data_IF_228739286526
#
_entry.id   IF_228739286526
#
_cell.length_a   1.000
_cell.length_b   1.000
_cell.length_c   1.000
_cell.angle_alpha   90.00
_cell.angle_beta   90.00
_cell.angle_gamma   90.00
#
_symmetry.space_group_name_H-M   'P 1'
#
loop_
_entity.id
_entity.type
_entity.pdbx_description
1 polymer ?
#
# COMPACT_ATOMS: atom_id res chain seq x y z
N UNK A 1 -23.81 -2.76 12.88
CA UNK A 1 -24.97 -3.26 12.66
C UNK A 1 -25.89 -2.74 11.09
N UNK A 2 -25.59 -1.45 10.81
CA UNK A 2 -26.28 -1.05 9.46
C UNK A 2 -25.62 -2.36 8.28
N UNK A 3 -24.24 -2.84 8.15
CA UNK A 3 -23.81 -4.05 7.28
C UNK A 3 -24.21 -4.91 7.25
N UNK A 4 -24.48 -5.63 8.79
CA UNK A 4 -25.14 -6.91 9.00
C UNK A 4 -26.83 -7.38 8.82
N UNK A 5 -27.19 -6.00 8.90
CA UNK A 5 -28.71 -5.65 8.52
C UNK A 5 -28.39 -5.73 7.10
N UNK A 6 -28.10 -5.13 6.05
CA UNK A 6 -28.21 -5.02 4.90
C UNK A 6 -27.83 -6.62 4.42
N UNK A 7 -26.56 -7.27 4.72
CA UNK A 7 -26.65 -8.61 4.48
C UNK A 7 -27.94 -9.75 5.03
N UNK A 8 -28.46 -9.04 5.64
CA UNK A 8 -29.23 -10.16 6.31
C UNK A 8 -30.61 -10.00 5.56
N UNK A 9 -30.92 -8.77 4.92
CA UNK A 9 -31.79 -8.52 4.20
C UNK A 9 -31.56 -8.79 2.84
N UNK A 10 -30.37 -9.54 2.17
CA UNK A 10 -30.20 -9.82 0.80
C UNK A 10 -30.05 -11.42 1.21
N UNK A 11 -29.37 -11.39 1.69
CA UNK A 11 -28.57 -13.16 2.16
C UNK A 11 -29.59 -14.13 2.11
N UNK A 12 -31.02 -14.09 2.53
CA UNK A 12 -31.54 -15.02 2.57
C UNK A 12 -32.33 -16.02 1.18
N UNK A 13 -32.49 -15.06 0.02
CA UNK A 13 -32.13 -14.96 -1.03
C UNK A 13 -31.37 -15.92 -1.58
N UNK A 14 -31.63 -17.00 -1.73
CA UNK A 14 -30.03 -18.17 -2.12
C UNK A 14 -29.40 -17.62 -3.94
N UNK A 15 -30.34 -17.45 -4.54
CA UNK A 15 -29.78 -16.68 -5.97
C UNK A 15 -29.08 -15.30 -5.38
N UNK A 16 -28.88 -14.95 -4.53
CA UNK A 16 -27.97 -13.90 -4.46
C UNK A 16 -26.99 -14.05 -3.98
N UNK A 17 -26.45 -14.89 -3.41
CA UNK A 17 -25.24 -15.80 -2.76
C UNK A 17 -23.81 -15.45 -3.99
N UNK A 18 -24.13 -15.83 -5.38
CA UNK A 18 -23.16 -15.99 -5.79
C UNK A 18 -22.41 -14.60 -6.16
N UNK A 19 -23.60 -13.58 -6.11
CA UNK A 19 -23.37 -12.05 -6.09
C UNK A 19 -22.90 -11.69 -5.21
N UNK A 20 -22.83 -12.36 -3.91
CA UNK A 20 -22.56 -11.14 -2.84
C UNK A 20 -21.33 -12.11 -1.81
N UNK A 21 -20.97 -13.76 -2.52
CA UNK A 21 -19.43 -14.34 -2.66
C UNK A 21 -18.44 -13.38 -3.36
N UNK A 22 -19.20 -12.94 -4.64
CA UNK A 22 -18.28 -12.43 -5.80
C UNK A 22 -17.52 -10.73 -4.69
N UNK A 23 -18.63 -10.17 -4.58
CA UNK A 23 -18.50 -8.69 -3.55
C UNK A 23 -17.96 -8.73 -2.61
N UNK A 24 -17.81 -9.57 -1.71
CA UNK A 24 -16.97 -10.33 -0.59
C UNK A 24 -15.34 -10.06 -1.15
N UNK A 25 -15.26 -11.34 -1.84
CA UNK A 25 -13.98 -11.23 -1.90
C UNK A 25 -13.04 -10.26 -2.90
N UNK A 26 -13.87 -9.67 -3.76
CA UNK A 26 -13.80 -7.81 -4.13
C UNK A 26 -13.21 -7.10 -3.06
N UNK A 27 -14.04 -7.06 -2.31
CA UNK A 27 -13.74 -5.79 -1.50
C UNK A 27 -12.95 -6.50 -0.49
N UNK A 28 -12.40 -7.48 -0.12
CA UNK A 28 -11.51 -8.14 1.07
C UNK A 28 -10.40 -7.57 0.37
N UNK A 29 -10.35 -8.33 -0.82
CA UNK A 29 -8.74 -7.98 -1.68
C UNK A 29 -8.54 -6.66 -1.43
N UNK A 30 -9.21 -5.71 -2.38
CA UNK A 30 -9.03 -4.44 -2.49
C UNK A 30 -8.65 -3.17 -0.62
N UNK A 31 -9.47 -3.79 0.09
CA UNK A 31 -9.30 -3.06 1.00
C UNK A 31 -8.03 -3.52 1.59
N UNK A 32 -7.88 -5.03 1.78
CA UNK A 32 -6.13 -5.44 2.17
C UNK A 32 -4.95 -4.97 1.30
N UNK A 33 -5.31 -4.71 -0.01
CA UNK A 33 -4.17 -3.95 -0.65
C UNK A 33 -3.78 -2.08 -0.11
N UNK A 34 -5.12 -1.64 0.19
CA UNK A 34 -4.80 -0.31 0.52
C UNK A 34 -4.41 -0.07 1.95
N UNK A 35 -5.37 -1.44 2.84
CA UNK A 35 -5.46 -0.51 4.34
C UNK A 35 -4.34 -1.09 5.20
N UNK A 36 -3.79 -2.38 4.30
CA UNK A 36 -2.72 -3.40 5.76
C UNK A 36 -1.64 -2.50 4.88
N UNK A 37 -1.37 -2.49 3.71
CA UNK A 37 -0.22 -1.06 3.67
C UNK A 37 -0.10 -0.06 4.23
N UNK A 38 -0.64 0.66 4.30
CA UNK A 38 -1.70 2.24 4.98
C UNK A 38 -1.01 1.73 6.57
N UNK A 39 -2.11 1.06 7.44
CA UNK A 39 -1.69 0.82 8.83
C UNK A 39 -0.42 0.03 9.16
N UNK A 40 0.41 -0.99 8.38
CA UNK A 40 1.96 -1.39 8.43
C UNK A 40 2.58 -0.19 8.80
N UNK A 41 2.51 0.62 7.65
CA UNK A 41 3.40 1.95 7.38
C UNK A 41 3.37 2.97 8.16
N UNK A 42 1.92 3.04 8.73
CA UNK A 42 1.86 4.16 9.84
C UNK A 42 2.29 3.59 11.50
N UNK A 43 2.05 2.33 11.80
CA UNK A 43 2.16 2.02 12.54
C UNK A 43 3.74 1.44 12.84
N UNK A 44 4.21 0.77 11.99
CA UNK A 44 5.89 0.44 12.28
C UNK A 44 7.02 1.58 11.51
N UNK A 45 6.63 2.27 10.73
CA UNK A 45 7.80 3.14 10.41
C UNK A 45 7.07 4.39 10.41
N UNK A 46 6.20 4.71 10.83
CA UNK A 46 6.05 6.46 11.35
C UNK A 46 5.90 6.68 12.92
N UNK A 47 6.37 5.29 13.57
CA UNK A 47 6.42 5.71 15.15
C UNK A 47 7.48 4.82 15.90
N UNK A 48 7.51 5.57 16.71
CA UNK A 48 9.26 5.04 17.36
C UNK A 48 8.84 4.25 18.11
N UNK A 49 7.52 4.40 19.21
CA UNK A 49 7.25 3.16 19.87
C UNK A 49 6.31 2.37 19.29
N UNK A 50 6.71 1.18 19.32
CA UNK A 50 6.01 0.06 18.08
C UNK A 50 5.24 -1.24 19.47
N UNK A 51 4.23 -0.95 19.68
CA UNK A 51 3.48 -2.02 20.46
C UNK A 51 3.21 -3.69 19.90
N UNK A 52 3.31 -3.42 18.61
CA UNK A 52 3.21 -5.04 18.38
C UNK A 52 4.04 -4.72 16.75
N UNK A 53 3.92 -6.01 16.11
CA UNK A 53 4.22 -6.14 14.81
C UNK A 53 2.89 -6.19 13.90
N UNK A 54 2.76 -5.26 13.12
CA UNK A 54 1.87 -5.83 11.97
C UNK A 54 0.86 -7.24 11.78
N UNK A 55 1.84 -7.55 11.15
CA UNK A 55 1.04 -9.08 11.04
C UNK A 55 0.79 -9.84 11.88
N UNK A 56 1.10 -9.94 13.23
CA UNK A 56 0.86 -10.46 14.79
C UNK A 56 -0.69 -10.04 14.47
N UNK A 57 -0.68 -8.43 14.15
CA UNK A 57 -2.20 -8.01 14.86
C UNK A 57 -3.22 -8.23 13.59
N UNK A 58 -2.67 -8.25 12.72
CA UNK A 58 -3.69 -8.73 11.90
C UNK A 58 -4.15 -9.95 11.62
N UNK A 59 -3.06 -11.06 11.92
CA UNK A 59 -3.91 -12.40 12.34
C UNK A 59 -5.05 -12.49 13.18
N UNK A 60 -4.92 -11.73 14.27
CA UNK A 60 -5.99 -11.67 14.98
C UNK A 60 -7.23 -10.77 14.84
N UNK A 61 -7.01 -9.57 13.69
CA UNK A 61 -8.26 -8.83 13.75
C UNK A 61 -8.62 -9.32 12.62
N UNK A 62 -7.95 -10.31 11.38
CA UNK A 62 -8.92 -10.46 10.37
C UNK A 62 -8.98 -12.12 10.20
N UNK A 63 -7.91 -12.50 10.61
CA UNK A 63 -8.17 -14.09 10.76
C UNK A 63 -9.13 -15.09 11.95
N UNK A 64 -8.79 -14.46 13.23
CA UNK A 64 -9.82 -14.46 14.55
C UNK A 64 -10.69 -13.74 14.05
N UNK A 65 -10.95 -12.42 14.48
CA UNK A 65 -12.36 -11.26 14.96
C UNK A 65 -13.02 -11.59 13.51
N UNK A 66 -12.82 -11.44 12.40
CA UNK A 66 -13.19 -11.09 10.71
C UNK A 66 -14.20 -12.41 10.45
N UNK A 67 -12.67 -13.11 10.15
CA UNK A 67 -13.43 -14.66 9.42
C UNK A 67 -13.79 -15.61 10.97
N UNK A 68 -13.30 -15.64 11.63
CA UNK A 68 -13.61 -16.51 12.72
C UNK A 68 -14.81 -16.05 13.35
N UNK A 69 -15.12 -14.79 13.80
CA UNK A 69 -16.17 -14.48 14.42
C UNK A 69 -17.49 -13.91 13.89
N UNK A 70 -16.76 -12.94 12.82
CA UNK A 70 -17.76 -12.15 12.51
C UNK A 70 -18.53 -12.70 11.47
N UNK A 71 -17.60 -13.71 10.19
CA UNK A 71 -18.46 -14.31 8.78
C UNK A 71 -18.61 -15.78 9.78
N UNK A 72 -17.87 -16.67 10.10
CA UNK A 72 -18.24 -17.45 10.57
C UNK A 72 -20.18 -17.68 10.98
N UNK A 73 -20.68 -16.47 11.09
CA UNK A 73 -22.18 -16.22 11.34
C UNK A 73 -23.12 -16.10 10.75
N UNK A 74 -22.30 -16.35 8.97
CA UNK A 74 -22.85 -16.03 8.32
C UNK A 74 -23.07 -17.11 6.92
N UNK A 75 -21.76 -18.26 7.76
CA UNK A 75 -21.51 -19.43 7.36
C UNK A 75 -22.76 -20.48 7.14
N UNK A 76 -23.88 -20.39 7.57
CA UNK A 76 -25.18 -20.94 7.92
C UNK A 76 -25.91 -20.69 6.60
N UNK A 77 -25.81 -19.30 5.99
CA UNK A 77 -26.70 -18.49 4.84
C UNK A 77 -25.70 -19.28 3.53
N UNK A 78 -24.57 -19.44 3.28
CA UNK A 78 -23.87 -20.35 2.67
C UNK A 78 -22.40 -19.23 2.09
N UNK A 79 -22.31 -18.15 2.71
CA UNK A 79 -21.32 -17.28 2.54
C UNK A 79 -20.13 -17.89 3.16
N UNK A 80 -18.79 -18.53 2.66
CA UNK A 80 -17.33 -18.36 2.61
C UNK A 80 -17.06 -17.27 3.13
N UNK A 81 -15.65 -17.78 3.77
CA UNK A 81 -14.26 -17.03 3.53
C UNK A 81 -14.31 -16.29 2.91
N UNK A 82 -13.20 -15.47 2.44
CA UNK A 82 -12.73 -14.90 1.42
C UNK A 82 -11.57 -15.99 0.68
N UNK A 83 -11.62 -16.25 -0.44
CA UNK A 83 -11.05 -17.38 -1.84
C UNK A 83 -9.23 -16.59 -1.18
N UNK A 84 -9.07 -15.19 -1.40
CA UNK A 84 -8.06 -14.58 -1.20
C UNK A 84 -7.34 -14.57 0.08
N UNK A 85 -7.72 -14.98 1.11
CA UNK A 85 -7.24 -14.99 2.36
C UNK A 85 -6.01 -15.21 2.81
N UNK A 86 -5.39 -16.44 2.52
CA UNK A 86 -4.21 -16.57 2.27
C UNK A 86 -3.29 -15.94 1.19
N UNK A 87 -3.38 -15.35 0.58
CA UNK A 87 -2.80 -14.51 -0.17
C UNK A 87 -2.82 -13.05 0.47
N UNK A 88 -3.58 -12.42 1.16
CA UNK A 88 -3.51 -11.23 2.02
C UNK A 88 -2.59 -11.79 3.07
N UNK A 89 -2.35 -12.90 3.77
CA UNK A 89 -1.85 -13.28 5.18
C UNK A 89 -0.21 -12.99 4.04
N UNK A 90 -0.37 -13.88 3.05
CA UNK A 90 1.00 -14.02 2.52
C UNK A 90 2.03 -12.38 2.53
N UNK A 91 0.75 -11.63 1.84
CA UNK A 91 1.25 -10.39 1.68
C UNK A 91 1.43 -9.51 2.56
N UNK A 92 0.67 -9.54 3.69
CA UNK A 92 1.22 -8.47 5.00
C UNK A 92 2.11 -8.99 5.23
N UNK A 93 2.97 -9.49 5.09
CA UNK A 93 4.63 -10.61 6.02
C UNK A 93 5.42 -9.40 5.47
N UNK A 94 5.24 -8.83 4.33
CA UNK A 94 6.51 -7.97 3.97
C UNK A 94 5.85 -6.61 3.03
N UNK A 95 4.54 -6.37 2.85
CA UNK A 95 4.05 -5.52 1.25
C UNK A 95 4.10 -3.81 2.16
N UNK A 96 4.36 -3.79 3.45
CA UNK A 96 4.20 -2.73 3.97
C UNK A 96 5.70 -2.12 4.02
N UNK A 97 6.42 -3.54 4.58
CA UNK A 97 8.06 -2.58 4.47
C UNK A 97 8.44 -2.49 2.99
N UNK A 98 7.90 -2.66 2.14
CA UNK A 98 8.62 -2.88 0.31
C UNK A 98 7.37 -1.24 0.02
N UNK A 99 6.14 -1.06 0.15
CA UNK A 99 5.71 0.16 0.15
C UNK A 99 7.01 1.84 1.25
N UNK A 100 7.25 1.62 2.58
CA UNK A 100 7.55 1.83 3.71
C UNK A 100 8.78 2.71 2.34
N UNK A 101 9.69 1.81 1.93
CA UNK A 101 10.94 2.84 1.28
C UNK A 101 10.67 3.43 -0.46
N UNK A 102 9.24 2.74 -0.63
CA UNK A 102 8.96 3.16 -1.52
C UNK A 102 8.33 4.39 -1.82
N UNK A 103 8.01 4.93 -0.28
CA UNK A 103 7.12 6.13 -0.39
C UNK A 103 8.59 7.25 0.50
N UNK A 104 9.50 6.26 0.85
CA UNK A 104 10.56 7.18 1.53
C UNK A 104 11.20 7.65 0.82
N UNK A 105 11.60 6.75 -0.67
CA UNK A 105 12.44 7.40 -1.52
C UNK A 105 11.52 8.55 -2.54
N UNK A 106 10.16 8.03 -2.58
CA UNK A 106 9.47 9.24 -3.13
C UNK A 106 9.24 10.68 -2.30
N UNK A 107 9.50 10.84 -1.63
CA UNK A 107 9.04 11.52 -0.21
C UNK A 107 8.69 13.47 -0.71
N UNK A 108 9.37 13.89 -1.77
CA UNK A 108 9.27 14.89 -2.26
C UNK A 108 7.29 14.95 -2.75
N UNK A 109 7.03 13.28 -3.32
CA UNK A 109 5.66 13.46 -3.68
C UNK A 109 4.92 13.29 -2.57
N UNK A 110 5.70 13.54 -1.11
CA UNK A 110 4.52 13.30 0.03
C UNK A 110 4.04 14.54 0.29
N UNK A 111 2.92 14.59 1.29
CA UNK A 111 2.20 15.61 1.84
C UNK A 111 2.45 15.61 3.34
N UNK A 112 3.67 14.70 4.07
CA UNK A 112 4.07 14.41 5.05
C UNK A 112 5.22 14.38 5.44
N UNK A 113 6.03 14.03 6.30
CA UNK A 113 7.83 13.51 6.76
C UNK A 113 7.73 12.42 6.61
N UNK A 114 9.09 12.09 6.42
CA UNK A 114 9.53 11.31 6.58
C UNK A 114 10.94 11.07 7.14
N UNK A 115 10.95 10.27 8.62
CA UNK A 115 12.27 10.41 9.52
C UNK A 115 13.30 8.90 8.55
N UNK A 116 14.59 9.17 8.23
CA UNK A 116 15.21 8.06 8.60
C UNK A 116 15.32 6.84 9.84
N UNK A 117 15.27 5.80 9.32
CA UNK A 117 15.60 4.55 10.52
C UNK A 117 17.08 4.64 10.96
N UNK A 118 16.67 4.32 12.36
CA UNK A 118 18.10 4.26 13.41
C UNK A 118 18.23 2.90 13.50
N UNK A 119 19.52 2.40 14.65
CA UNK A 119 19.96 1.34 14.89
C UNK A 119 18.48 0.50 16.01
N UNK A 120 17.99 1.10 16.70
CA UNK A 120 16.94 1.09 17.55
C UNK A 120 15.98 0.46 16.49
N UNK A 121 15.36 0.99 15.45
CA UNK A 121 14.38 0.68 14.59
C UNK A 121 15.06 -0.71 13.92
N UNK A 122 16.11 -0.71 13.47
CA UNK A 122 16.54 -2.25 12.87
C UNK A 122 16.73 -3.11 14.32
N UNK A 123 17.04 -3.20 14.90
CA UNK A 123 16.90 -4.12 16.17
C UNK A 123 15.47 -4.78 15.94
N UNK A 124 14.45 -4.06 16.10
CA UNK A 124 13.20 -4.19 16.33
C UNK A 124 12.60 -4.86 14.95
N UNK A 125 13.18 -4.31 14.07
CA UNK A 125 12.80 -5.02 12.53
C UNK A 125 13.16 -6.49 12.55
N UNK A 126 14.36 -6.47 12.93
CA UNK A 126 15.03 -7.98 12.86
C UNK A 126 14.56 -9.00 13.41
N UNK A 127 13.97 -8.31 15.03
CA UNK A 127 13.51 -9.14 16.14
C UNK A 127 12.38 -9.76 15.73
N UNK A 128 11.15 -8.73 14.70
CA UNK A 128 9.92 -9.26 14.45
C UNK A 128 9.60 -9.97 13.20
N UNK A 129 10.50 -9.16 12.25
CA UNK A 129 10.81 -9.69 10.62
C UNK A 129 12.01 -9.92 10.48
N UNK A 130 12.60 -11.65 11.12
CA UNK A 130 13.77 -11.38 10.38
C UNK A 130 14.54 -12.00 8.92
N UNK A 131 15.69 -11.43 9.24
CA UNK A 131 15.90 -10.84 7.78
C UNK A 131 15.69 -9.59 6.99
N UNK A 132 14.91 -8.69 7.69
CA UNK A 132 14.73 -7.18 7.58
C UNK A 132 15.73 -6.59 7.03
N UNK A 133 16.87 -6.32 8.23
CA UNK A 133 17.86 -5.70 7.91
C UNK A 133 18.70 -6.26 6.76
N UNK A 134 18.79 -7.45 5.98
CA UNK A 134 19.37 -7.54 4.96
C UNK A 134 18.67 -7.49 3.72
N UNK A 135 17.40 -7.15 3.49
CA UNK A 135 16.42 -6.48 2.29
C UNK A 135 16.26 -5.24 2.64
N UNK A 136 16.63 -4.61 3.31
CA UNK A 136 16.27 -3.25 3.59
C UNK A 136 16.84 -2.22 4.44
N UNK A 137 17.74 -2.58 4.71
CA UNK A 137 18.65 -1.80 6.27
C UNK A 137 19.63 -1.28 4.93
N UNK A 138 20.07 -1.79 4.03
CA UNK A 138 20.58 -1.10 3.04
C UNK A 138 20.19 0.45 2.29
N UNK A 139 18.59 0.19 2.06
CA UNK A 139 18.40 1.11 1.18
C UNK A 139 17.80 2.78 2.46
N UNK A 140 17.47 1.97 3.63
CA UNK A 140 17.23 2.94 4.60
C UNK A 140 18.59 3.69 4.77
N UNK A 141 19.67 3.33 5.40
CA UNK A 141 21.24 3.94 4.60
C UNK A 141 21.39 4.87 4.01
N UNK A 142 20.98 4.01 2.67
CA UNK A 142 21.03 5.44 1.71
C UNK A 142 20.08 6.58 1.90
N UNK A 143 18.78 6.25 2.50
CA UNK A 143 17.86 7.38 2.33
C UNK A 143 18.44 7.85 3.37
N UNK A 144 19.02 7.94 4.81
CA UNK A 144 19.39 8.61 5.31
C UNK A 144 20.65 9.25 5.25
N UNK A 145 21.41 9.07 4.57
CA UNK A 145 22.55 9.50 3.64
C UNK A 145 22.46 10.56 2.76
N UNK A 146 21.33 10.43 2.31
CA UNK A 146 20.12 11.80 0.90
C UNK A 146 19.14 12.66 1.98
N UNK A 147 19.09 12.11 3.37
CA UNK A 147 18.50 13.16 3.65
C UNK A 147 19.03 14.82 4.23
N UNK A 148 20.36 14.74 4.48
CA UNK A 148 20.53 15.92 4.46
C UNK A 148 20.93 17.02 3.01
N UNK A 149 19.34 18.06 3.34
CA UNK A 149 19.49 18.79 2.15
C UNK A 149 20.83 19.50 1.41
N UNK A 150 21.81 19.28 1.84
CA UNK A 150 23.31 19.51 1.05
C UNK A 150 23.53 18.14 0.57
N UNK A 151 23.41 16.83 0.57
CA UNK A 151 23.11 15.89 -0.51
C UNK A 151 23.01 16.21 -1.61
N UNK A 152 21.96 17.15 -2.13
CA UNK A 152 21.43 17.44 -3.08
C UNK A 152 20.82 16.43 -4.07
N UNK A 153 21.26 15.14 -3.45
CA UNK A 153 20.79 13.48 -4.05
C UNK A 153 19.73 13.43 -2.93
N UNK A 154 18.33 12.77 -4.02
CA UNK A 154 17.29 12.03 -3.40
C UNK A 154 16.97 10.20 -4.16
N UNK A 155 16.68 9.23 -3.27
CA UNK A 155 16.57 8.34 -3.25
C UNK A 155 15.83 7.64 -5.22
N UNK A 156 14.91 8.59 -5.17
CA UNK A 156 14.49 8.87 -6.13
C UNK A 156 15.10 8.97 -7.60
N UNK A 157 16.81 9.73 -7.31
CA UNK A 157 17.26 9.58 -8.98
C UNK A 157 18.11 8.82 -9.04
N UNK A 158 18.00 7.80 -8.23
CA UNK A 158 19.18 6.40 -8.41
C UNK A 158 17.52 5.37 -9.07
N UNK A 159 16.77 5.59 -9.08
CA UNK A 159 16.03 5.01 -9.83
C UNK A 159 15.72 4.82 -11.26
N UNK A 160 15.56 4.12 -11.78
CA UNK A 160 15.54 3.96 -13.55
C UNK A 160 13.89 4.96 -13.50
N UNK A 161 13.35 4.24 -12.92
CA UNK A 161 11.55 5.22 -12.80
C UNK A 161 11.44 5.03 -11.59
N UNK A 162 10.13 6.02 -11.09
CA UNK A 162 9.20 5.55 -9.97
C UNK A 162 8.38 4.31 -10.41
N UNK A 163 7.70 3.57 -9.39
CA UNK A 163 7.42 2.32 -9.78
C UNK A 163 5.97 2.81 -9.97
N UNK A 164 5.45 1.75 -10.82
CA UNK A 164 3.96 2.31 -11.50
C UNK A 164 3.34 1.87 -10.42
N UNK A 165 2.12 2.75 -10.84
CA UNK A 165 0.83 2.70 -9.56
C UNK A 165 -0.38 1.60 -9.99
N UNK A 166 -0.67 0.77 -9.32
CA UNK A 166 -2.27 -0.29 -9.99
C UNK A 166 -3.44 0.85 -10.40
N UNK A 167 -3.30 0.29 -11.37
CA UNK A 167 -4.83 0.91 -11.75
C UNK A 167 -6.12 0.27 -10.96
N UNK A 168 -5.93 -0.66 -9.97
CA UNK A 168 -6.81 -1.29 -9.13
C UNK A 168 -6.82 -0.28 -7.60
N UNK A 169 -6.12 -0.11 -7.16
CA UNK A 169 -5.62 -0.04 -5.57
C UNK A 169 -4.79 0.84 -5.14
N UNK A 170 -4.07 1.47 -6.27
CA UNK A 170 -3.34 2.97 -6.66
C UNK A 170 -2.47 2.71 -5.76
N UNK A 171 -1.73 1.69 -4.76
CA UNK A 171 -0.32 1.21 -4.18
C UNK A 171 0.60 1.06 -4.96
N UNK A 172 1.64 1.58 -5.62
CA UNK A 172 2.83 1.13 -5.99
C UNK A 172 3.02 -0.33 -5.97
N UNK A 173 3.62 -0.89 -7.24
CA UNK A 173 3.79 -1.65 -7.86
C UNK A 173 4.81 -2.54 -7.43
N UNK A 174 5.46 -2.72 -6.23
CA UNK A 174 6.71 -3.40 -5.67
C UNK A 174 6.22 -4.10 -4.33
N UNK A 175 4.60 -4.95 -4.62
CA UNK A 175 4.47 -5.76 -3.27
C UNK A 175 4.38 -7.16 -4.23
N UNK A 176 4.33 -8.06 -3.28
CA UNK A 176 4.69 -8.10 -2.18
C UNK A 176 6.05 -7.63 -1.61
N UNK A 177 6.77 -7.92 -2.53
CA UNK A 177 8.30 -7.31 -1.99
C UNK A 177 8.94 -6.46 -3.16
N UNK A 178 9.71 -5.60 -2.81
CA UNK A 178 10.69 -4.75 -4.01
C UNK A 178 11.39 -5.74 -4.40
N UNK A 179 11.39 -6.91 -3.89
CA UNK A 179 12.61 -7.50 -4.60
C UNK A 179 11.96 -8.94 -5.25
N UNK A 180 10.75 -8.64 -5.62
CA UNK A 180 10.20 -10.15 -6.10
C UNK A 180 8.61 -9.04 -5.97
N UNK A 181 8.33 -8.27 -7.43
CA UNK A 181 7.09 -7.62 -7.20
C UNK A 181 6.29 -8.32 -7.83
N UNK A 182 4.91 -8.81 -7.56
CA UNK A 182 3.75 -9.43 -8.63
C UNK A 182 3.10 -8.97 -9.92
N UNK A 183 3.71 -7.39 -9.51
CA UNK A 183 3.46 -6.88 -10.99
C UNK A 183 2.77 -6.99 -11.85
N UNK A 184 1.89 -6.81 -12.88
CA UNK A 184 0.89 -7.49 -13.62
C UNK A 184 0.73 -6.40 -15.08
N UNK A 185 0.73 -6.48 -16.37
CA UNK A 185 0.26 -5.74 -17.47
C UNK A 185 -1.15 -6.00 -17.62
N UNK A 186 -1.81 -5.23 -17.83
CA UNK A 186 -3.20 -5.80 -18.10
C UNK A 186 -3.72 -4.83 -19.50
N UNK A 187 -5.03 -5.05 -19.81
CA UNK A 187 -5.42 -4.53 -21.75
C UNK A 187 -6.60 -3.96 -21.12
N UNK A 188 -7.35 -2.27 -21.38
CA UNK A 188 -8.29 -2.19 -21.64
C UNK A 188 -8.68 -0.97 -22.14
N UNK A 189 -9.84 -0.73 -22.70
CA UNK A 189 -10.07 0.45 -23.90
C UNK A 189 -8.80 1.24 -24.61
N UNK A 190 -8.14 -0.06 -24.94
CA UNK A 190 -7.18 0.40 -25.71
C UNK A 190 -5.51 0.64 -25.43
N UNK A 191 -5.66 0.37 -24.03
CA UNK A 191 -4.37 1.11 -23.46
C UNK A 191 -4.03 -0.04 -22.13
N UNK A 192 -2.58 -0.09 -21.96
CA UNK A 192 -2.05 -0.89 -21.33
C UNK A 192 -2.14 -0.23 -19.87
N UNK A 193 -2.25 -0.85 -18.72
CA UNK A 193 -2.48 -0.43 -17.59
C UNK A 193 -1.44 -1.65 -16.42
N UNK A 194 -0.93 -1.10 -15.20
CA UNK A 194 -0.48 -1.89 -14.63
C UNK A 194 -1.06 -2.18 -13.19
N UNK A 195 -1.61 -3.31 -12.83
CA UNK A 195 -1.55 -3.75 -11.84
C UNK A 195 -0.53 -4.61 -10.40
N UNK A 196 -0.67 -4.44 -9.05
CA UNK A 196 -0.01 -5.07 -8.78
C UNK A 196 0.18 -6.55 -8.31
N UNK A 197 -0.55 -7.32 -8.48
CA UNK A 197 -0.86 -8.11 -8.25
C UNK A 197 -1.73 -9.25 -9.40
N UNK A 198 -2.27 -10.30 -9.00
CA UNK A 198 -3.12 -11.49 -9.87
C UNK A 198 -4.28 -10.76 -9.07
N UNK A 199 -4.83 -10.75 -7.70
CA UNK A 199 -5.96 -10.05 -7.63
C UNK A 199 -6.42 -8.70 -8.22
N UNK A 200 -5.20 -7.93 -7.93
CA UNK A 200 -5.66 -6.58 -8.89
C UNK A 200 -6.29 -6.91 -10.17
N UNK A 201 -5.52 -7.98 -10.83
CA UNK A 201 -5.73 -7.92 -12.70
C UNK A 201 -7.40 -8.88 -12.05
N UNK A 202 -7.98 -9.60 -11.75
CA UNK A 202 -9.08 -10.32 -11.10
C UNK A 202 -10.06 -9.30 -11.36
N UNK A 203 -9.34 -7.98 -10.33
CA UNK A 203 -10.52 -7.22 -10.19
C UNK A 203 -11.28 -6.53 -11.59
N UNK A 204 -9.60 -6.13 -12.20
CA UNK A 204 -10.08 -5.37 -12.97
C UNK A 204 -10.87 -6.02 -14.09
N UNK A 205 -10.98 -6.89 -14.52
CA UNK A 205 -11.36 -8.04 -15.39
C UNK A 205 -13.04 -8.22 -14.72
N UNK A 206 -12.86 -7.80 -13.66
CA UNK A 206 -14.98 -7.75 -13.12
C UNK A 206 -15.24 -6.22 -13.55
N UNK A 207 -14.58 -5.39 -14.11
CA UNK A 207 -15.43 -4.17 -14.84
C UNK A 207 -14.22 -3.16 -15.10
N UNK A 208 -13.71 -3.67 -16.16
CA UNK A 208 -12.77 -2.99 -17.55
C UNK A 208 -13.07 -1.36 -17.37
N UNK A 209 -13.92 -1.20 -17.87
CA UNK A 209 -14.25 0.10 -18.23
C UNK A 209 -14.23 1.18 -17.19
N UNK A 210 -14.70 1.23 -15.88
CA UNK A 210 -14.76 1.52 -14.80
C UNK A 210 -13.06 1.63 -14.45
N UNK A 211 -12.07 0.73 -14.55
CA UNK A 211 -10.69 1.04 -13.87
C UNK A 211 -9.87 1.50 -15.10
N UNK A 212 -10.71 1.50 -16.55
CA UNK A 212 -9.80 2.10 -17.88
C UNK A 212 -10.08 3.54 -17.96
N UNK A 213 -11.66 4.02 -17.64
CA UNK A 213 -11.85 4.84 -16.94
C UNK A 213 -11.05 6.24 -15.85
N UNK A 214 -10.59 5.66 -15.37
CA UNK A 214 -9.67 6.71 -13.93
C UNK A 214 -8.29 6.51 -14.69
N UNK A 215 -7.76 8.19 -14.74
CA UNK A 215 -6.85 8.07 -15.08
C UNK A 215 -5.88 8.19 -14.03
N UNK A 216 -4.65 7.75 -14.39
CA UNK A 216 -3.57 7.19 -12.99
C UNK A 216 -2.46 8.35 -13.16
N UNK A 217 -2.31 8.61 -12.18
CA UNK A 217 -0.85 9.20 -11.61
C UNK A 217 0.06 9.63 -12.91
N UNK A 218 0.45 8.40 -13.78
CA UNK A 218 0.98 8.28 -15.08
C UNK A 218 0.73 9.19 -16.17
N UNK A 219 -0.58 8.48 -16.25
CA UNK A 219 -1.47 9.78 -17.49
C UNK A 219 -1.34 10.78 -17.56
N UNK A 220 -1.16 11.16 -15.66
CA UNK A 220 -1.31 12.63 -15.81
C UNK A 220 -0.01 13.32 -15.57
N UNK A 221 0.86 12.94 -15.34
CA UNK A 221 2.42 13.03 -15.45
C UNK A 221 3.07 12.94 -15.61
N UNK A 222 3.16 12.01 -17.29
CA UNK A 222 4.17 11.39 -17.48
C UNK A 222 4.81 12.82 -18.26
N UNK A 223 5.91 12.65 -18.32
CA UNK A 223 6.95 13.82 -19.11
C UNK A 223 7.36 14.83 -18.58
N UNK A 224 6.73 15.04 -17.23
CA UNK A 224 7.00 16.37 -16.36
C UNK A 224 8.11 16.27 -15.60
N UNK A 225 8.50 17.35 -15.65
CA UNK A 225 9.86 17.80 -14.30
C UNK A 225 9.01 17.81 -12.76
N UNK A 226 9.94 16.87 -12.10
CA UNK A 226 9.45 16.77 -10.89
C UNK A 226 9.09 17.99 -10.22
N UNK A 227 9.75 18.93 -10.15
CA UNK A 227 9.40 19.99 -9.57
C UNK A 227 8.08 20.65 -10.20
N UNK A 228 7.71 20.62 -11.14
CA UNK A 228 6.34 21.21 -11.82
C UNK A 228 4.76 20.05 -11.30
N UNK A 229 5.62 19.06 -11.31
CA UNK A 229 4.99 17.85 -10.26
C UNK A 229 4.23 18.36 -9.03
N UNK A 230 5.37 18.76 -8.52
CA UNK A 230 5.14 18.99 -7.24
C UNK A 230 4.10 20.28 -6.92
N UNK A 231 4.32 21.20 -7.57
CA UNK A 231 3.52 22.54 -7.75
C UNK A 231 2.45 22.41 -8.18
N UNK A 232 2.03 21.30 -9.42
CA UNK A 232 0.76 21.47 -9.24
C UNK A 232 -0.27 20.36 -8.33
N UNK A 233 0.91 19.37 -7.60
CA UNK A 233 -0.14 19.07 -6.27
C UNK A 233 -0.48 20.01 -5.48
N UNK A 234 0.58 21.12 -5.43
CA UNK A 234 0.45 21.96 -4.32
C UNK A 234 1.19 21.92 -2.81
N UNK A 235 2.20 20.83 -2.60
CA UNK A 235 2.85 20.38 -2.02
C UNK A 235 3.85 21.28 -1.50
N UNK A 236 3.71 22.75 -1.86
CA UNK A 236 4.49 23.47 -0.97
C UNK A 236 4.17 24.44 -0.16
N UNK A 237 4.81 24.91 0.93
CA UNK A 237 4.74 25.96 1.71
C UNK A 237 4.46 27.18 1.45
N UNK A 238 3.48 27.61 2.39
CA UNK A 238 3.06 28.94 2.50
C UNK A 238 4.02 30.34 1.77
N UNK A 239 5.73 29.85 1.83
CA UNK A 239 6.24 30.81 2.12
C UNK A 239 6.81 30.44 0.43
N UNK A 240 6.01 29.70 -0.43
CA UNK A 240 6.10 29.56 -1.86
C UNK A 240 7.62 28.46 -2.60
N UNK A 241 8.29 28.09 -1.23
CA UNK A 241 9.94 27.49 -1.67
C UNK A 241 9.99 26.24 -0.28
N UNK A 242 9.66 26.22 0.17
CA UNK A 242 9.82 24.80 1.35
C UNK A 242 8.91 23.76 0.95
N UNK A 243 9.13 22.96 0.52
CA UNK A 243 8.31 21.06 0.43
C UNK A 243 7.36 20.70 1.52
N UNK A 244 6.45 20.83 1.48
CA UNK A 244 5.45 20.03 2.75
C UNK A 244 6.62 18.57 2.91
N UNK A 245 6.46 17.74 1.90
CA UNK A 245 7.00 16.59 2.06
C UNK A 245 8.90 16.95 2.67
N UNK A 246 9.84 16.19 3.59
CA UNK A 246 10.63 16.14 4.07
C UNK A 246 11.31 14.89 4.32
N UNK A 247 12.87 14.28 4.22
CA UNK A 247 13.07 13.11 4.35
C UNK A 247 13.59 13.58 5.54
N UNK A 248 12.88 13.84 6.77
CA UNK A 248 13.53 13.97 8.38
C UNK A 248 12.25 14.91 8.66
N UNK A 249 12.57 14.83 10.12
CA UNK A 249 11.51 15.67 10.66
C UNK A 249 11.99 16.98 11.79
N UNK A 250 13.56 17.10 11.52
CA UNK A 250 13.93 18.65 12.04
C UNK A 250 13.97 19.62 11.16
N UNK A 251 13.44 20.52 11.86
CA UNK A 251 12.22 21.65 11.75
C UNK A 251 13.56 22.85 10.95
N UNK A 252 14.85 22.80 11.29
CA UNK A 252 15.26 23.91 11.05
C UNK A 252 16.70 23.73 10.00
N UNK A 253 16.15 22.52 9.75
CA UNK A 253 17.01 22.10 8.29
C UNK A 253 15.72 21.47 7.01
N UNK A 254 15.15 22.35 6.91
CA UNK A 254 13.88 22.01 5.65
C UNK A 254 14.19 23.02 4.44
#
# INVERSE_FOLDING_TARGET
ANGYGTLMSVIQEHDNLPFLQESLDRHFWHQHQSMDTLVGVLSEYFAVERPWAYKDVWEEWVVDDFVGSYMSRLSPFGLKPPARLGEVARFVNEMHHSVAIALAAMWPLNFWRTDPMGPADYEWFENHYPGWTKSYGGLWDAFRDMSDPSSARILLQELPALPAFCQVCHVPCVVPSIHAPETRIVYGEGKEFAVCSEGCEWIFNLNPTIYSGCANWWERFDGMDLADVILALGYVRPDGKTLIGQPHLNAERM
#
